data_IF_316747617718
#
_entry.id   IF_316747617718
#
_cell.length_a   1.000
_cell.length_b   1.000
_cell.length_c   1.000
_cell.angle_alpha   90.00
_cell.angle_beta   90.00
_cell.angle_gamma   90.00
#
_symmetry.space_group_name_H-M   'P 1'
#
loop_
_entity.id
_entity.type
_entity.pdbx_description
1 polymer ?
#
# COMPACT_ATOMS: atom_id res chain seq x y z
N UNK A 1 -12.69 -26.70 60.46
CA UNK A 1 -11.62 -26.83 59.47
C UNK A 1 -12.52 -27.42 58.38
N UNK A 2 -12.73 -26.57 57.40
CA UNK A 2 -12.34 -27.04 55.89
C UNK A 2 -13.77 -26.15 55.06
N UNK A 3 -12.89 -25.34 54.15
CA UNK A 3 -13.55 -24.46 53.49
C UNK A 3 -14.05 -24.58 52.01
N UNK A 4 -15.32 -23.89 51.83
CA UNK A 4 -16.15 -23.39 51.16
C UNK A 4 -15.46 -23.72 49.60
N UNK A 5 -16.10 -24.33 48.56
CA UNK A 5 -15.57 -24.15 47.47
C UNK A 5 -16.50 -22.99 46.84
N UNK A 6 -15.92 -22.28 46.17
CA UNK A 6 -16.43 -20.78 45.61
C UNK A 6 -15.61 -20.75 43.97
N UNK A 7 -16.62 -21.48 43.24
CA UNK A 7 -16.70 -21.30 41.62
C UNK A 7 -16.09 -19.77 41.11
N UNK A 8 -15.37 -19.59 40.88
CA UNK A 8 -14.68 -18.25 39.79
C UNK A 8 -14.69 -18.64 38.29
N UNK A 9 -16.35 -18.12 37.99
CA UNK A 9 -16.27 -17.86 36.66
C UNK A 9 -15.13 -16.90 36.13
N UNK A 10 -14.22 -17.04 35.05
CA UNK A 10 -13.38 -16.40 34.40
C UNK A 10 -14.13 -15.67 33.17
N UNK A 11 -14.51 -14.37 33.43
CA UNK A 11 -15.03 -13.54 32.86
C UNK A 11 -14.02 -12.99 31.91
N UNK A 12 -13.83 -13.56 31.37
CA UNK A 12 -12.88 -13.07 29.77
C UNK A 12 -13.14 -11.35 29.21
N UNK A 13 -13.24 -10.59 29.64
CA UNK A 13 -13.07 -9.00 29.52
C UNK A 13 -12.41 -8.85 28.12
N UNK A 14 -12.75 -8.95 26.83
CA UNK A 14 -11.91 -8.41 25.56
C UNK A 14 -12.00 -7.43 25.39
N UNK A 15 -10.98 -6.92 26.30
CA UNK A 15 -10.15 -5.34 25.77
C UNK A 15 -10.41 -5.24 24.15
N UNK A 16 -11.51 -4.78 23.58
CA UNK A 16 -11.16 -4.64 22.18
C UNK A 16 -10.98 -2.81 22.00
N UNK A 17 -9.26 -2.80 22.01
CA UNK A 17 -8.57 -1.72 22.13
C UNK A 17 -9.25 -1.21 21.07
N UNK A 18 -9.75 0.01 20.45
CA UNK A 18 -10.15 0.92 19.38
C UNK A 18 -8.93 1.91 19.15
N UNK A 19 -8.54 1.24 18.30
CA UNK A 19 -6.77 2.47 17.90
C UNK A 19 -7.12 2.29 16.60
N UNK A 20 -7.72 2.17 15.56
CA UNK A 20 -7.75 2.28 14.10
C UNK A 20 -8.23 3.95 13.66
N UNK A 21 -8.30 4.51 14.48
CA UNK A 21 -8.73 5.64 14.08
C UNK A 21 -7.52 6.35 13.32
N UNK A 22 -6.45 6.52 14.16
CA UNK A 22 -5.40 7.78 13.64
C UNK A 22 -4.98 7.57 12.59
N UNK A 23 -4.80 6.08 12.30
CA UNK A 23 -4.10 5.91 10.70
C UNK A 23 -4.34 6.28 9.80
N UNK A 24 -5.73 5.54 10.07
CA UNK A 24 -6.93 5.92 8.73
C UNK A 24 -7.10 7.84 8.29
N UNK A 25 -7.27 8.32 9.56
CA UNK A 25 -7.09 9.65 9.71
C UNK A 25 -6.06 10.84 8.84
N UNK A 26 -4.77 9.69 9.28
CA UNK A 26 -3.30 10.27 8.93
C UNK A 26 -3.41 10.44 6.92
N UNK A 27 -3.77 8.74 6.79
CA UNK A 27 -4.03 8.66 5.06
C UNK A 27 -4.98 9.23 4.44
N UNK A 28 -6.18 9.44 4.85
CA UNK A 28 -7.25 10.50 4.55
C UNK A 28 -6.56 12.31 4.39
N UNK A 29 -5.93 12.58 5.36
CA UNK A 29 -5.53 13.95 5.76
C UNK A 29 -4.30 14.14 4.58
N UNK A 30 -3.10 13.25 3.80
CA UNK A 30 -2.62 12.95 2.77
C UNK A 30 -2.96 13.35 1.81
N UNK A 31 -4.34 12.02 1.46
CA UNK A 31 -5.32 12.47 0.02
C UNK A 31 -5.59 13.81 0.15
N UNK A 32 -6.50 14.38 1.33
CA UNK A 32 -7.23 16.03 0.85
C UNK A 32 -5.39 16.66 0.61
N UNK A 33 -4.53 16.72 1.35
CA UNK A 33 -3.46 17.39 1.04
C UNK A 33 -2.92 17.22 -0.66
N UNK A 34 -2.97 15.82 -1.11
CA UNK A 34 -2.67 15.75 -2.17
C UNK A 34 -3.79 16.39 -3.32
N UNK A 35 -4.83 16.61 -2.85
CA UNK A 35 -6.05 16.99 -3.62
C UNK A 35 -5.88 18.44 -3.90
N UNK A 36 -5.61 19.29 -2.83
CA UNK A 36 -5.22 20.73 -2.87
C UNK A 36 -3.78 21.34 -3.70
N UNK A 37 -2.61 20.06 -3.87
CA UNK A 37 -1.29 20.38 -4.41
C UNK A 37 -1.60 20.58 -5.95
N UNK A 38 -2.62 20.31 -6.93
CA UNK A 38 -2.53 19.37 -8.23
C UNK A 38 -2.21 17.80 -8.32
N UNK A 39 -1.46 17.25 -6.89
CA UNK A 39 -1.50 15.86 -7.50
C UNK A 39 -2.62 15.46 -8.35
N UNK A 40 -1.94 14.67 -9.53
CA UNK A 40 -3.29 13.79 -10.23
C UNK A 40 -4.22 12.76 -9.33
N UNK A 41 -5.38 12.53 -9.78
CA UNK A 41 -5.74 11.63 -8.88
C UNK A 41 -5.63 10.49 -9.09
N UNK A 42 -5.07 9.55 -10.14
CA UNK A 42 -4.61 8.41 -10.34
C UNK A 42 -2.96 8.35 -8.97
N UNK A 43 -2.36 9.13 -8.76
CA UNK A 43 -1.41 9.35 -7.39
C UNK A 43 -1.41 9.60 -6.27
N UNK A 44 -2.69 10.23 -6.28
CA UNK A 44 -2.75 10.31 -4.85
C UNK A 44 -2.95 9.26 -3.36
N UNK A 45 -3.30 8.16 -3.79
CA UNK A 45 -3.10 7.01 -2.89
C UNK A 45 -1.56 7.00 -2.88
N UNK A 46 -0.82 6.35 -3.77
CA UNK A 46 0.57 6.91 -3.63
C UNK A 46 1.28 7.40 -2.92
N UNK A 47 0.90 8.93 -3.19
CA UNK A 47 1.59 10.32 -2.31
C UNK A 47 1.21 9.81 -0.90
N UNK A 48 -0.57 9.30 -0.32
CA UNK A 48 -0.59 9.28 0.97
C UNK A 48 0.20 7.98 1.22
N UNK A 49 0.03 6.86 0.82
CA UNK A 49 1.21 6.12 1.08
C UNK A 49 2.47 5.75 1.76
N UNK A 50 3.00 7.16 1.05
CA UNK A 50 4.08 7.45 1.24
C UNK A 50 4.64 8.50 2.21
N UNK A 51 5.90 8.53 2.23
CA UNK A 51 6.51 9.57 3.65
C UNK A 51 6.76 10.79 3.08
N UNK A 52 6.93 10.79 1.64
CA UNK A 52 7.33 12.43 0.90
C UNK A 52 6.61 13.32 1.02
N UNK A 53 7.01 14.44 1.45
CA UNK A 53 7.13 15.99 1.27
C UNK A 53 6.03 15.97 -0.08
N UNK A 54 5.22 16.95 -0.65
CA UNK A 54 4.83 17.63 -1.58
C UNK A 54 5.46 18.01 -2.89
N UNK A 55 6.78 18.51 -2.02
CA UNK A 55 7.47 19.07 -3.24
C UNK A 55 8.40 17.81 -3.53
N UNK A 56 8.93 16.85 -2.77
CA UNK A 56 9.83 15.89 -3.06
C UNK A 56 8.60 14.65 -4.14
N UNK A 57 7.29 14.58 -3.80
CA UNK A 57 7.01 14.08 -4.91
C UNK A 57 6.90 14.54 -6.20
N UNK A 58 6.62 15.78 -6.34
CA UNK A 58 6.23 16.77 -7.29
C UNK A 58 7.52 16.78 -7.98
N UNK A 59 8.41 17.19 -7.46
CA UNK A 59 9.88 16.90 -8.24
C UNK A 59 10.05 15.61 -8.93
N UNK A 60 9.73 14.53 -8.51
CA UNK A 60 10.12 13.60 -9.03
C UNK A 60 9.01 13.19 -10.00
N UNK A 61 7.61 13.27 -9.73
CA UNK A 61 7.01 13.25 -10.90
C UNK A 61 7.50 14.18 -12.21
N UNK A 62 8.39 15.54 -11.64
CA UNK A 62 8.46 16.06 -12.99
C UNK A 62 10.22 15.47 -13.63
N UNK A 63 11.06 15.00 -12.39
CA UNK A 63 11.86 13.88 -13.52
C UNK A 63 11.50 12.86 -14.11
N UNK A 64 10.69 12.22 -13.60
CA UNK A 64 10.28 11.17 -14.40
C UNK A 64 9.34 11.80 -16.15
N UNK A 65 8.86 12.64 -15.94
CA UNK A 65 7.95 13.12 -16.63
C UNK A 65 9.67 13.57 -18.14
N UNK A 66 10.58 13.93 -17.44
CA UNK A 66 11.74 14.25 -18.54
C UNK A 66 12.31 13.38 -18.72
N UNK A 67 11.92 11.76 -18.17
CA UNK A 67 12.86 10.85 -18.57
C UNK A 67 11.88 9.95 -19.68
N UNK A 68 12.51 8.70 -20.42
CA UNK A 68 12.19 7.46 -21.04
C UNK A 68 10.93 6.60 -20.13
N UNK A 69 10.55 7.17 -18.67
CA UNK A 69 9.87 6.28 -18.23
C UNK A 69 8.15 6.46 -19.06
N UNK A 70 7.36 5.43 -18.89
CA UNK A 70 5.88 5.94 -19.29
C UNK A 70 5.20 6.16 -18.04
N UNK A 71 4.07 7.30 -18.54
CA UNK A 71 2.79 8.14 -17.27
C UNK A 71 2.51 7.33 -16.21
N UNK A 72 2.15 6.33 -16.74
CA UNK A 72 1.77 5.18 -16.04
C UNK A 72 2.21 5.23 -14.58
N UNK A 73 3.69 4.97 -14.60
CA UNK A 73 3.94 4.27 -13.91
C UNK A 73 5.23 5.90 -13.19
N UNK A 74 5.06 7.31 -13.04
CA UNK A 74 5.54 8.75 -12.38
C UNK A 74 4.99 8.29 -11.12
N UNK A 75 3.62 8.13 -10.71
CA UNK A 75 3.13 8.04 -8.76
C UNK A 75 3.71 7.34 -8.46
N UNK A 76 4.27 5.93 -8.70
CA UNK A 76 5.11 4.64 -8.55
C UNK A 76 6.68 4.87 -8.35
N UNK A 77 6.97 6.07 -9.21
CA UNK A 77 8.38 6.38 -9.07
C UNK A 77 8.98 7.48 -8.14
N UNK A 78 7.62 8.75 -8.04
CA UNK A 78 7.58 9.33 -6.89
C UNK A 78 7.47 9.11 -5.72
N UNK A 79 6.43 7.67 -5.70
CA UNK A 79 6.16 7.27 -4.05
C UNK A 79 7.77 6.69 -3.65
N UNK A 80 8.62 6.02 -4.50
CA UNK A 80 9.58 5.28 -4.26
C UNK A 80 11.19 5.86 -3.57
N UNK A 81 11.95 5.44 -3.11
CA UNK A 81 13.43 5.69 -2.30
C UNK A 81 14.10 5.50 -3.59
N UNK A 82 14.02 4.80 -4.78
CA UNK A 82 15.26 4.67 -5.29
C UNK A 82 15.29 5.86 -6.70
N UNK A 83 16.70 5.91 -7.15
CA UNK A 83 17.23 6.57 -8.37
C UNK A 83 16.17 6.27 -9.30
N UNK A 84 15.96 7.38 -10.24
CA UNK A 84 15.72 7.30 -11.91
C UNK A 84 16.13 6.22 -12.25
N UNK A 85 17.91 6.42 -12.44
CA UNK A 85 18.59 4.74 -12.80
C UNK A 85 17.94 3.64 -11.92
N UNK A 86 17.67 3.16 -10.69
CA UNK A 86 17.45 2.25 -10.18
C UNK A 86 15.98 1.66 -10.56
N UNK A 87 15.17 2.37 -10.35
CA UNK A 87 14.01 2.69 -10.75
C UNK A 87 13.91 1.98 -12.51
N UNK A 88 14.32 2.68 -13.42
CA UNK A 88 14.23 2.38 -14.61
C UNK A 88 15.24 1.07 -15.01
N UNK A 89 16.07 0.56 -14.20
CA UNK A 89 17.00 -0.81 -14.69
C UNK A 89 15.82 -1.90 -13.88
N UNK A 90 14.83 -1.50 -13.20
CA UNK A 90 13.39 -2.24 -12.39
C UNK A 90 12.47 -2.64 -13.50
N UNK A 91 12.46 -1.09 -14.84
CA UNK A 91 11.04 -1.30 -14.79
C UNK A 91 11.90 -1.93 -16.54
N UNK A 92 12.88 -2.19 -16.79
CA UNK A 92 13.43 -3.01 -18.19
C UNK A 92 13.36 -4.12 -17.77
N UNK A 93 13.44 -4.48 -16.75
CA UNK A 93 14.08 -6.16 -15.87
C UNK A 93 12.00 -6.78 -15.73
N UNK A 94 11.42 -5.89 -15.64
CA UNK A 94 9.54 -6.63 -15.48
C UNK A 94 9.59 -6.52 -16.68
N UNK A 95 9.75 -6.06 -18.22
CA UNK A 95 9.26 -5.92 -19.30
C UNK A 95 9.93 -6.96 -20.25
N UNK A 96 11.09 -7.21 -19.58
CA UNK A 96 12.13 -8.43 -20.65
C UNK A 96 11.31 -9.60 -19.54
N UNK A 97 10.98 -9.66 -18.10
CA UNK A 97 9.91 -11.03 -17.68
C UNK A 97 8.68 -11.02 -18.28
N UNK A 98 8.26 -10.28 -19.79
CA UNK A 98 6.83 -10.20 -19.48
C UNK A 98 5.96 -9.91 -19.00
N UNK A 99 6.27 -9.16 -17.65
CA UNK A 99 5.54 -8.82 -16.89
C UNK A 99 4.14 -7.59 -17.08
N UNK A 100 2.94 -7.41 -16.79
CA UNK A 100 1.93 -6.72 -17.52
C UNK A 100 2.14 -5.68 -17.07
N UNK A 101 1.76 -4.57 -18.00
CA UNK A 101 2.22 -3.01 -18.20
C UNK A 101 1.90 -2.53 -16.35
N UNK A 102 0.64 -2.75 -16.30
CA UNK A 102 -0.33 -2.03 -14.57
C UNK A 102 0.58 -3.00 -13.25
N UNK A 103 1.32 -3.68 -13.74
CA UNK A 103 2.31 -4.11 -12.31
C UNK A 103 3.77 -3.23 -12.14
N UNK A 104 4.15 -3.11 -13.50
CA UNK A 104 5.47 -3.17 -13.92
C UNK A 104 6.14 -1.66 -12.71
N UNK A 105 5.32 -0.91 -12.47
CA UNK A 105 5.11 0.45 -11.33
C UNK A 105 5.91 0.08 -9.97
N UNK A 106 4.72 -0.47 -9.71
CA UNK A 106 4.37 -1.47 -8.69
C UNK A 106 5.48 -2.81 -8.59
N UNK A 107 6.46 -3.47 -8.97
CA UNK A 107 7.11 -4.43 -8.98
C UNK A 107 8.61 -3.12 -8.65
N UNK A 108 9.01 -2.48 -9.69
CA UNK A 108 9.94 -1.00 -9.56
C UNK A 108 10.05 -0.37 -8.37
N UNK A 109 8.69 -0.15 -7.59
CA UNK A 109 8.21 0.15 -6.62
C UNK A 109 9.01 -0.23 -5.42
N UNK A 110 8.72 -1.75 -5.48
CA UNK A 110 8.91 -2.62 -4.52
C UNK A 110 10.56 -3.20 -4.27
N UNK A 111 10.86 -3.35 -3.46
CA UNK A 111 11.89 -4.63 -2.91
C UNK A 111 11.81 -5.95 -3.26
N UNK A 112 11.07 -6.49 -4.22
CA UNK A 112 10.83 -7.91 -3.90
C UNK A 112 11.64 -8.03 -5.59
N UNK A 113 12.07 -9.44 -5.47
CA UNK A 113 12.59 -9.91 -6.73
C UNK A 113 11.30 -10.28 -7.64
N UNK A 114 11.94 -10.69 -8.52
CA UNK A 114 10.65 -11.13 -9.52
C UNK A 114 9.79 -12.00 -9.55
N UNK A 115 10.37 -13.20 -9.39
CA UNK A 115 9.82 -14.41 -8.71
C UNK A 115 9.02 -13.73 -7.63
N UNK A 116 9.47 -13.27 -6.39
CA UNK A 116 8.65 -13.15 -5.32
C UNK A 116 7.40 -12.31 -5.79
N UNK A 117 7.29 -11.74 -6.30
CA UNK A 117 6.12 -10.54 -6.72
C UNK A 117 5.54 -11.06 -7.88
N UNK A 118 5.83 -12.40 -8.89
CA UNK A 118 4.80 -12.96 -9.50
C UNK A 118 4.05 -13.82 -8.95
N UNK A 119 4.93 -14.55 -7.49
CA UNK A 119 4.22 -15.36 -6.65
C UNK A 119 3.47 -14.88 -6.08
N UNK A 120 2.99 -13.53 -5.57
CA UNK A 120 2.46 -13.24 -5.08
C UNK A 120 1.36 -12.54 -5.81
N UNK A 121 1.38 -12.20 -7.29
CA UNK A 121 0.22 -11.94 -8.13
C UNK A 121 -0.42 -13.33 -8.63
N UNK A 122 0.13 -13.96 -8.54
CA UNK A 122 -0.87 -15.62 -8.60
C UNK A 122 -1.77 -16.11 -7.37
N UNK A 123 -1.08 -15.61 -6.46
CA UNK A 123 -1.68 -16.21 -4.92
C UNK A 123 -2.84 -15.15 -4.93
N UNK A 124 -2.53 -13.85 -5.15
CA UNK A 124 -4.02 -13.05 -5.61
C UNK A 124 -5.17 -13.20 -6.60
N UNK A 125 -4.48 -13.66 -7.34
CA UNK A 125 -5.01 -14.13 -8.67
C UNK A 125 -6.01 -15.51 -8.54
N UNK A 126 -5.86 -16.08 -7.23
CA UNK A 126 -5.89 -17.27 -6.75
C UNK A 126 -7.41 -17.05 -5.72
N UNK A 127 -7.70 -15.48 -5.43
CA UNK A 127 -8.30 -15.20 -4.68
C UNK A 127 -9.06 -14.36 -5.41
N UNK A 128 -10.75 -14.12 -4.41
CA UNK A 128 -11.39 -12.91 -5.20
C UNK A 128 -11.07 -11.34 -4.80
N UNK A 129 -9.54 -11.28 -4.91
CA UNK A 129 -9.12 -9.59 -4.96
C UNK A 129 -8.81 -9.07 -6.09
N UNK A 130 -9.59 -8.28 -6.16
CA UNK A 130 -9.88 -6.75 -7.44
C UNK A 130 -8.31 -7.06 -7.79
N UNK A 131 -8.13 -6.89 -8.89
CA UNK A 131 -7.22 -6.67 -10.03
C UNK A 131 -6.55 -5.34 -9.40
N UNK A 132 -7.20 -4.37 -9.36
CA UNK A 132 -6.45 -3.08 -9.09
C UNK A 132 -5.52 -3.06 -7.43
N UNK A 133 -5.89 -4.33 -6.87
CA UNK A 133 -4.95 -4.51 -5.49
C UNK A 133 -4.30 -5.30 -5.47
N UNK A 134 -3.84 -6.19 -6.39
CA UNK A 134 -3.18 -7.25 -6.51
C UNK A 134 -1.52 -6.88 -6.66
N UNK A 135 -1.48 -6.10 -7.58
CA UNK A 135 0.14 -5.20 -7.71
C UNK A 135 0.23 -4.79 -6.13
N UNK A 136 -0.45 -3.70 -5.60
CA UNK A 136 -0.14 -3.30 -4.06
C UNK A 136 0.20 -4.63 -3.46
N UNK A 137 -0.39 -5.45 -3.66
CA UNK A 137 -0.27 -6.90 -2.61
C UNK A 137 1.17 -7.21 -2.71
N UNK A 138 0.83 -7.73 -4.31
CA UNK A 138 2.70 -8.54 -4.60
C UNK A 138 3.60 -7.05 -3.91
N UNK A 139 3.52 -6.25 -3.96
CA UNK A 139 4.40 -4.81 -3.74
C UNK A 139 4.85 -4.82 -2.37
N UNK A 140 3.53 -5.32 -1.73
CA UNK A 140 3.82 -5.56 -0.17
C UNK A 140 4.81 -6.67 0.55
N UNK A 141 4.76 -6.34 2.18
CA UNK A 141 5.08 -7.15 3.29
C UNK A 141 4.05 -8.16 3.83
N UNK A 142 2.69 -7.82 3.14
CA UNK A 142 1.75 -8.20 4.53
C UNK A 142 1.59 -9.31 3.57
N UNK A 143 0.79 -10.02 4.61
CA UNK A 143 0.12 -11.38 4.00
C UNK A 143 -1.18 -11.36 3.39
N UNK A 144 -1.83 -12.14 3.12
CA UNK A 144 -3.18 -12.01 1.88
C UNK A 144 -4.60 -11.79 2.84
N UNK A 145 -4.24 -12.32 4.09
CA UNK A 145 -5.03 -12.01 4.66
C UNK A 145 -5.37 -10.34 5.74
N UNK A 146 -3.70 -10.09 6.40
CA UNK A 146 -3.54 -8.86 6.56
C UNK A 146 -3.98 -7.49 5.72
N UNK A 147 -3.51 -8.28 4.36
CA UNK A 147 -3.93 -7.51 3.32
C UNK A 147 -5.40 -6.60 3.23
N UNK A 148 -6.09 -8.26 2.98
CA UNK A 148 -7.36 -8.07 2.83
C UNK A 148 -8.09 -7.39 3.72
N UNK A 149 -8.02 -7.70 4.91
CA UNK A 149 -8.43 -7.09 6.58
C UNK A 149 -7.87 -5.56 6.16
N UNK A 150 -7.33 -4.90 5.84
CA UNK A 150 -6.88 -3.37 6.03
C UNK A 150 -7.75 -2.88 4.53
N UNK A 151 -7.94 -4.06 3.28
CA UNK A 151 -8.78 -3.52 2.58
C UNK A 151 -10.50 -2.92 3.14
N UNK A 152 -10.48 -3.89 3.74
CA UNK A 152 -12.55 -3.47 4.83
C UNK A 152 -11.88 -2.66 5.30
N UNK A 153 -10.94 -2.54 6.48
CA UNK A 153 -10.88 -1.24 7.06
C UNK A 153 -10.77 -0.06 6.84
N UNK A 154 -10.08 0.16 5.35
CA UNK A 154 -10.02 1.25 4.58
C UNK A 154 -11.01 1.61 4.14
N UNK A 155 -12.29 0.87 3.70
CA UNK A 155 -13.04 1.05 2.84
C UNK A 155 -14.58 1.46 4.61
N UNK A 156 -14.31 0.74 5.33
CA UNK A 156 -15.28 1.55 6.67
C UNK A 156 -14.99 2.36 7.07
N UNK A 157 -13.39 3.28 7.12
CA UNK A 157 -12.86 4.13 7.18
C UNK A 157 -13.29 5.69 5.94
N UNK A 158 -14.05 4.83 4.93
CA UNK A 158 -14.41 5.80 3.98
C UNK A 158 -13.26 6.33 3.00
N UNK A 159 -11.71 5.44 3.24
CA UNK A 159 -10.90 5.93 2.23
C UNK A 159 -11.52 5.58 1.18
N UNK A 160 -11.36 6.03 -0.28
CA UNK A 160 -12.22 5.78 -1.82
C UNK A 160 -11.56 4.60 -2.01
N UNK A 161 -12.48 3.63 -2.62
CA UNK A 161 -12.12 1.97 -3.23
C UNK A 161 -10.59 2.04 -3.66
N UNK A 162 -10.43 3.19 -5.25
CA UNK A 162 -9.16 3.56 -5.53
C UNK A 162 -7.88 3.40 -4.90
N UNK A 163 -7.80 3.82 -3.63
CA UNK A 163 -6.72 4.13 -2.62
C UNK A 163 -6.51 2.94 -1.41
N UNK A 164 -7.40 2.14 -1.51
CA UNK A 164 -7.82 1.40 -0.89
C UNK A 164 -6.15 0.81 -0.97
N UNK A 165 -5.83 -0.33 -2.39
CA UNK A 165 -4.80 -1.21 -2.47
C UNK A 165 -2.98 -0.52 -1.49
N UNK A 166 -3.34 1.05 -1.68
CA UNK A 166 -2.04 1.65 -1.61
C UNK A 166 -2.12 1.69 0.17
N UNK A 167 -3.33 2.41 0.87
CA UNK A 167 -3.17 1.97 2.08
C UNK A 167 -2.82 0.66 2.63
N UNK A 168 -3.67 -0.40 2.26
CA UNK A 168 -3.41 -1.95 2.77
C UNK A 168 -2.32 -2.55 2.41
N UNK A 169 -0.95 -2.01 1.51
CA UNK A 169 0.34 -1.88 1.28
C UNK A 169 1.02 -1.47 2.46
N UNK A 170 0.50 -0.45 3.21
CA UNK A 170 1.70 1.26 3.29
C UNK A 170 1.84 0.45 5.23
N UNK A 171 2.39 0.75 5.47
CA UNK A 171 3.13 1.12 6.97
C UNK A 171 2.61 1.70 7.52
N UNK A 172 1.37 2.88 7.78
CA UNK A 172 0.75 2.94 8.53
C UNK A 172 0.50 1.74 9.23
N UNK A 173 0.59 1.46 10.60
CA UNK A 173 0.93 0.39 11.36
C UNK A 173 0.54 1.26 12.98
N UNK A 174 -0.30 0.79 14.12
CA UNK A 174 0.03 1.07 15.19
C UNK A 174 1.77 1.23 15.33
N UNK A 175 1.85 2.20 15.58
CA UNK A 175 3.12 2.37 16.25
C UNK A 175 2.95 1.55 17.90
N UNK A 176 4.18 0.92 18.80
CA UNK A 176 3.92 0.78 19.70
C UNK A 176 3.75 1.68 20.64
#
# INVERSE_FOLDING_TARGET
MRALFVTITLLMLFLLGSCTSNDNEAFKNRIKEAETTAILPAFRGLYAASNKSVEDFTEKINEAKRSSLIPIVYGHYAASNKTLDQYSKRIKAAKAASMKPMYRGLFAFSDKSIQEFNIKIEEAEATTMLPLFRGHYAASDKSIDVFNLRIKEAKAAGIPTAYCGEYAASHFSKKP
#
